data_IF_529026629950
#
_entry.id   IF_529026629950
#
_cell.length_a   1.000
_cell.length_b   1.000
_cell.length_c   1.000
_cell.angle_alpha   90.00
_cell.angle_beta   90.00
_cell.angle_gamma   90.00
#
_symmetry.space_group_name_H-M   'P 1'
#
loop_
_entity.id
_entity.type
_entity.pdbx_description
1 polymer ?
#
# COMPACT_ATOMS: atom_id res chain seq x y z
N UNK A 1 10.91 -36.68 5.28
CA UNK A 1 9.98 -35.55 4.75
C UNK A 1 8.96 -34.26 5.60
N UNK A 2 8.12 -35.14 6.85
CA UNK A 2 7.62 -34.49 7.64
C UNK A 2 7.94 -33.42 8.48
N UNK A 3 9.08 -33.28 8.85
CA UNK A 3 9.63 -32.09 9.22
C UNK A 3 9.83 -30.19 8.66
N UNK A 4 10.14 -31.03 7.36
CA UNK A 4 10.14 -29.85 6.18
C UNK A 4 8.52 -29.20 5.72
N UNK A 5 7.54 -30.00 6.00
CA UNK A 5 6.61 -29.62 6.01
C UNK A 5 6.10 -28.52 7.27
N UNK A 6 6.40 -29.07 8.43
CA UNK A 6 5.64 -28.20 9.71
C UNK A 6 6.40 -27.06 9.78
N UNK A 7 7.54 -27.02 9.50
CA UNK A 7 8.69 -25.65 9.77
C UNK A 7 7.92 -24.72 8.39
N UNK A 8 7.43 -24.71 6.76
CA UNK A 8 6.76 -24.18 6.17
C UNK A 8 5.38 -23.69 6.74
N UNK A 9 4.47 -24.67 7.31
CA UNK A 9 3.79 -24.19 7.95
C UNK A 9 3.49 -23.17 9.01
N UNK A 10 4.16 -22.84 10.26
CA UNK A 10 4.85 -22.50 10.98
C UNK A 10 5.22 -21.23 10.16
N UNK A 11 6.12 -21.28 9.52
CA UNK A 11 7.01 -19.69 8.21
C UNK A 11 5.71 -18.72 7.71
N UNK A 12 4.60 -19.56 6.97
CA UNK A 12 3.52 -18.99 6.54
C UNK A 12 2.71 -18.65 7.27
N UNK A 13 2.29 -19.39 8.77
CA UNK A 13 1.32 -18.88 10.07
C UNK A 13 1.97 -17.26 10.27
N UNK A 14 3.41 -17.12 10.78
CA UNK A 14 3.78 -15.93 11.31
C UNK A 14 3.90 -14.62 10.37
N UNK A 15 4.01 -14.94 8.77
CA UNK A 15 4.13 -14.08 7.97
C UNK A 15 2.65 -13.55 7.92
N UNK A 16 1.36 -14.22 7.71
CA UNK A 16 0.33 -14.11 7.95
C UNK A 16 -0.34 -13.29 8.90
N UNK A 17 0.12 -13.69 10.03
CA UNK A 17 -0.36 -13.06 11.43
C UNK A 17 0.75 -11.72 11.08
N UNK A 18 2.33 -11.54 10.72
CA UNK A 18 2.96 -10.06 10.27
C UNK A 18 1.83 -9.27 9.44
N UNK A 19 1.25 -9.79 8.38
CA UNK A 19 0.79 -9.06 6.95
C UNK A 19 -0.68 -8.46 7.73
N UNK A 20 -1.56 -9.41 8.53
CA UNK A 20 -2.36 -8.71 9.16
C UNK A 20 -2.51 -8.04 10.37
N UNK A 21 -1.65 -7.88 11.18
CA UNK A 21 -1.23 -6.70 12.25
C UNK A 21 -0.85 -4.99 11.09
N UNK A 22 -0.17 -5.42 9.78
CA UNK A 22 0.51 -4.26 9.43
C UNK A 22 -1.09 -3.53 8.66
N UNK A 23 -2.34 -4.92 7.99
CA UNK A 23 -3.22 -4.28 7.70
C UNK A 23 -3.91 -3.82 8.94
N UNK A 24 -4.12 -4.21 9.75
CA UNK A 24 -5.19 -3.28 10.56
C UNK A 24 -4.73 -2.39 10.84
N UNK A 25 -3.25 -1.70 10.85
CA UNK A 25 -2.47 -0.09 11.28
C UNK A 25 -2.86 0.50 10.77
N UNK A 26 -2.76 0.07 8.95
CA UNK A 26 -3.13 0.66 7.96
C UNK A 26 -5.06 0.65 8.40
N UNK A 27 -5.71 -0.09 8.59
CA UNK A 27 -6.68 0.44 8.52
C UNK A 27 -7.12 1.58 9.90
N UNK A 28 -6.56 1.06 10.77
CA UNK A 28 -6.89 2.02 12.33
C UNK A 28 -6.44 3.48 11.93
N UNK A 29 -5.35 3.24 10.55
CA UNK A 29 -4.59 4.92 10.88
C UNK A 29 -5.74 5.73 9.55
N UNK A 30 -6.55 5.02 8.59
CA UNK A 30 -6.89 5.70 8.08
C UNK A 30 -8.49 5.71 8.19
N UNK A 31 -9.13 5.53 8.91
CA UNK A 31 -10.44 5.43 9.73
C UNK A 31 -10.97 4.24 8.81
N UNK A 32 -10.67 3.43 8.68
CA UNK A 32 -11.13 2.12 7.92
C UNK A 32 -11.52 1.08 8.76
N UNK A 33 -12.48 0.36 8.46
CA UNK A 33 -13.15 -0.78 9.32
C UNK A 33 -12.48 -2.22 8.25
N UNK A 34 -11.43 -2.73 8.97
CA UNK A 34 -10.58 -4.17 8.77
C UNK A 34 -11.45 -5.17 8.23
N UNK A 35 -12.99 -4.91 8.84
CA UNK A 35 -13.69 -6.16 8.73
C UNK A 35 -14.77 -6.25 7.34
N UNK A 36 -14.90 -5.18 6.81
CA UNK A 36 -15.73 -4.45 5.96
C UNK A 36 -14.59 -4.04 4.24
N UNK A 37 -13.48 -4.12 4.70
CA UNK A 37 -12.32 -4.21 3.49
C UNK A 37 -12.35 -5.00 2.67
N UNK A 38 -12.97 -5.87 2.82
CA UNK A 38 -12.97 -6.65 1.67
C UNK A 38 -14.17 -6.91 0.30
N UNK A 39 -15.30 -6.07 1.65
CA UNK A 39 -16.30 -5.72 0.98
C UNK A 39 -16.21 -4.15 0.18
N UNK A 40 -15.77 -3.25 1.02
CA UNK A 40 -16.14 -2.34 0.71
C UNK A 40 -15.09 -1.25 -0.09
N UNK A 41 -13.84 -2.18 0.11
CA UNK A 41 -12.61 -1.75 -0.66
C UNK A 41 -12.23 -1.06 -1.77
N UNK A 42 -13.18 -2.06 -2.50
CA UNK A 42 -13.63 -1.46 -4.40
C UNK A 42 -14.29 -0.47 -4.30
N UNK A 43 -14.81 0.53 -3.44
CA UNK A 43 -15.15 1.45 -3.54
C UNK A 43 -14.92 2.86 -3.34
N UNK A 44 -13.34 2.65 -2.59
CA UNK A 44 -12.45 3.95 -2.37
C UNK A 44 -12.15 4.26 -4.12
N UNK A 45 -12.34 4.95 -4.62
CA UNK A 45 -11.85 5.69 -5.63
C UNK A 45 -10.48 7.04 -5.25
N UNK A 46 -10.71 7.42 -3.78
CA UNK A 46 -9.94 7.96 -3.64
C UNK A 46 -9.58 7.37 -2.23
N UNK A 47 -8.36 8.00 -1.68
CA UNK A 47 -7.43 7.18 -0.70
C UNK A 47 -6.90 8.95 0.29
N UNK A 48 -6.17 8.55 0.94
CA UNK A 48 -5.42 9.42 1.85
C UNK A 48 -4.77 8.44 2.85
N UNK A 49 -3.40 8.49 2.78
CA UNK A 49 -3.10 7.23 3.06
C UNK A 49 -1.75 7.18 4.51
N UNK A 50 -2.00 7.54 5.27
CA UNK A 50 -0.93 7.95 6.69
C UNK A 50 -0.99 5.90 6.85
N UNK A 51 0.64 5.93 7.62
CA UNK A 51 0.90 4.51 7.56
C UNK A 51 1.51 4.27 8.96
N UNK A 52 0.73 5.07 10.01
CA UNK A 52 0.71 5.00 11.61
C UNK A 52 2.58 4.27 11.86
N UNK A 53 3.53 4.75 10.95
CA UNK A 53 4.48 4.49 11.29
C UNK A 53 5.37 3.00 10.79
N UNK A 54 4.57 2.66 9.78
CA UNK A 54 4.64 1.57 8.79
C UNK A 54 5.90 2.25 7.51
N UNK A 55 7.26 1.80 7.09
CA UNK A 55 7.52 1.59 6.31
C UNK A 55 7.52 1.43 5.22
N UNK A 56 6.20 0.46 4.80
CA UNK A 56 6.07 -0.24 3.58
C UNK A 56 4.42 -0.03 3.56
N UNK A 57 3.76 -0.12 2.11
CA UNK A 57 2.61 0.76 1.17
C UNK A 57 2.59 -1.41 0.97
N UNK A 58 0.86 -1.57 1.70
CA UNK A 58 0.51 -2.42 1.65
C UNK A 58 -1.17 -2.77 1.73
N UNK A 59 -1.62 -4.12 1.34
CA UNK A 59 -3.50 -3.62 1.15
C UNK A 59 -3.78 -2.92 -0.24
N UNK A 60 -2.91 -3.02 -0.92
CA UNK A 60 -3.63 -1.84 -2.07
C UNK A 60 -4.40 -3.04 -3.17
N UNK A 61 -4.14 -3.80 -2.78
CA UNK A 61 -5.03 -5.22 -3.61
C UNK A 61 -6.69 -5.08 -3.32
N UNK A 62 -6.87 -4.42 -2.36
CA UNK A 62 -7.74 -4.29 -1.72
C UNK A 62 -9.33 -3.26 -2.38
N UNK A 63 -8.35 -2.19 -2.72
CA UNK A 63 -8.99 -1.17 -3.50
C UNK A 63 -8.70 -1.09 -4.76
N UNK A 64 -9.20 -1.71 -5.23
CA UNK A 64 -9.30 -2.24 -7.16
C UNK A 64 -9.54 -1.12 -7.70
N UNK A 65 -10.65 -0.02 -7.67
CA UNK A 65 -10.97 0.95 -8.21
C UNK A 65 -10.29 2.13 -7.95
N UNK A 66 -8.89 2.36 -7.37
CA UNK A 66 -8.40 3.73 -6.72
C UNK A 66 -8.02 4.33 -8.08
N UNK A 67 -8.33 5.76 -7.67
CA UNK A 67 -7.95 6.00 -9.05
C UNK A 67 -6.82 7.31 -8.33
N UNK A 68 -7.50 7.74 -7.17
CA UNK A 68 -6.33 9.03 -6.61
C UNK A 68 -6.02 7.98 -5.02
N UNK A 69 -4.24 8.46 -4.84
CA UNK A 69 -3.52 7.94 -3.85
C UNK A 69 -2.91 8.80 -2.93
N UNK A 70 -3.06 9.60 -2.10
CA UNK A 70 -2.11 10.64 -1.42
C UNK A 70 -1.62 9.87 -0.15
N UNK A 71 -0.15 9.86 -0.66
CA UNK A 71 0.96 9.44 0.57
C UNK A 71 0.97 10.43 2.02
N UNK A 72 0.69 10.57 2.89
CA UNK A 72 0.64 11.56 3.58
C UNK A 72 2.29 11.33 4.89
N UNK A 73 2.83 12.10 4.89
CA UNK A 73 4.22 11.64 6.13
C UNK A 73 5.08 11.16 6.09
N UNK A 74 5.75 10.91 5.33
CA UNK A 74 6.13 9.67 4.66
C UNK A 74 7.91 9.66 3.99
N UNK A 75 8.79 8.45 4.74
CA UNK A 75 9.69 8.08 4.03
C UNK A 75 9.82 7.41 3.33
N UNK A 76 8.88 6.56 2.69
CA UNK A 76 8.88 5.56 1.96
C UNK A 76 9.83 5.23 0.96
N UNK A 77 10.17 4.17 1.46
CA UNK A 77 11.43 3.28 0.83
C UNK A 77 11.38 2.34 -0.48
N UNK A 78 9.86 2.24 -0.81
CA UNK A 78 9.35 0.91 -1.57
C UNK A 78 8.39 1.58 -2.02
N UNK A 79 7.96 1.74 -3.34
CA UNK A 79 6.89 1.47 -4.39
C UNK A 79 6.07 0.23 -5.43
N UNK A 80 7.01 -0.38 -5.06
CA UNK A 80 6.48 -1.96 -5.51
C UNK A 80 5.29 -1.96 -5.64
N UNK A 81 4.47 -2.45 -4.55
CA UNK A 81 3.46 -2.51 -4.52
C UNK A 81 2.10 -1.47 -4.84
N UNK A 82 2.32 -0.62 -5.54
CA UNK A 82 1.66 0.55 -6.54
C UNK A 82 1.59 -0.83 -7.59
N UNK A 83 1.74 -1.58 -8.00
CA UNK A 83 1.65 -2.44 -9.11
C UNK A 83 -0.04 -3.22 -9.03
N UNK A 84 -0.35 -3.43 -7.79
CA UNK A 84 -1.45 -3.93 -7.04
C UNK A 84 -3.00 -2.53 -7.87
N UNK A 85 -2.67 -1.56 -8.35
CA UNK A 85 -3.40 -0.94 -8.17
C UNK A 85 -3.11 0.22 -9.87
N UNK A 86 -1.95 -0.31 -10.22
CA UNK A 86 -1.67 0.30 -11.79
C UNK A 86 -2.42 0.26 -12.68
N UNK A 87 -3.53 -0.41 -13.58
CA UNK A 87 -4.55 -0.45 -13.99
C UNK A 87 -5.51 0.47 -13.77
N UNK A 88 -5.91 1.30 -11.89
CA UNK A 88 -7.00 2.01 -12.10
C UNK A 88 -6.25 3.72 -11.73
N UNK A 89 -5.13 3.66 -10.85
CA UNK A 89 -4.40 4.40 -10.40
C UNK A 89 -4.29 6.07 -11.86
N UNK A 90 -4.64 6.49 -11.27
CA UNK A 90 -5.08 8.12 -12.45
C UNK A 90 -3.79 9.00 -11.61
N UNK A 91 -3.64 9.23 -10.49
CA UNK A 91 -2.85 10.66 -9.43
C UNK A 91 -2.52 9.64 -8.44
N UNK A 92 -1.25 10.09 -8.00
CA UNK A 92 -0.37 9.79 -7.59
C UNK A 92 0.04 11.10 -6.34
N UNK A 93 0.01 11.15 -5.31
CA UNK A 93 0.36 12.54 -4.52
C UNK A 93 1.25 11.62 -3.12
N UNK A 94 2.08 12.77 -3.06
CA UNK A 94 3.72 12.51 -1.73
C UNK A 94 3.31 14.21 -1.71
N UNK A 95 2.71 14.16 0.08
CA UNK A 95 2.65 14.78 0.87
C UNK A 95 3.71 14.68 1.99
N UNK A 96 4.05 15.95 1.89
CA UNK A 96 4.97 16.06 3.24
C UNK A 96 6.09 15.10 3.97
N UNK A 97 6.98 15.01 2.93
CA UNK A 97 8.38 13.94 3.23
C UNK A 97 9.14 14.13 2.60
N UNK A 98 10.55 13.77 2.44
CA UNK A 98 12.02 13.65 1.90
C UNK A 98 11.61 12.72 0.91
N UNK A 99 11.52 13.37 -0.27
CA UNK A 99 11.28 12.67 -1.72
C UNK A 99 13.43 12.51 -1.68
N UNK A 100 13.90 10.94 -1.42
CA UNK A 100 14.86 10.59 -1.30
C UNK A 100 14.71 10.54 -2.89
N UNK A 101 16.26 11.21 -3.32
CA UNK A 101 16.50 11.06 -4.90
C UNK A 101 17.07 9.73 -4.97
N UNK A 102 16.03 8.90 -5.28
CA UNK A 102 16.55 6.99 -5.55
C UNK A 102 15.15 6.63 -5.21
N UNK A 103 14.33 7.14 -5.30
CA UNK A 103 13.00 5.95 -5.47
C UNK A 103 13.27 5.83 -6.52
N UNK A 104 13.78 4.71 -7.38
CA UNK A 104 13.54 3.81 -8.75
C UNK A 104 11.96 3.72 -9.23
N UNK A 105 11.25 4.11 -9.51
CA UNK A 105 10.27 4.16 -9.97
C UNK A 105 11.05 3.13 -10.99
N UNK A 106 10.80 2.04 -11.54
CA UNK A 106 11.06 1.25 -12.67
C UNK A 106 10.21 2.11 -13.53
N UNK A 107 10.53 2.01 -14.79
CA UNK A 107 10.08 2.89 -16.25
C UNK A 107 8.79 2.39 -16.28
N UNK A 108 7.97 1.46 -16.13
CA UNK A 108 7.19 0.41 -16.35
C UNK A 108 5.88 0.61 -15.47
N UNK A 109 5.93 0.42 -14.11
CA UNK A 109 4.92 0.55 -13.21
C UNK A 109 3.39 0.90 -13.67
N UNK A 110 3.43 1.87 -14.28
CA UNK A 110 2.33 1.92 -14.67
C UNK A 110 1.54 1.93 -16.29
N UNK A 111 2.61 2.17 -16.83
CA UNK A 111 2.44 2.45 -18.91
C UNK A 111 1.37 2.86 -19.39
N UNK A 112 1.11 3.53 -18.83
CA UNK A 112 0.11 5.11 -18.58
C UNK A 112 0.42 6.43 -17.84
N UNK A 113 0.07 7.88 -18.28
CA UNK A 113 0.39 8.68 -17.65
C UNK A 113 -0.40 9.47 -15.92
N UNK A 114 0.32 8.62 -15.42
CA UNK A 114 0.17 8.92 -14.14
C UNK A 114 0.46 10.76 -13.56
N UNK A 115 -0.77 10.93 -13.19
CA UNK A 115 -0.43 12.56 -12.49
C UNK A 115 0.45 12.39 -11.29
N UNK A 116 1.78 12.49 -11.32
CA UNK A 116 2.73 13.04 -10.25
C UNK A 116 2.60 14.15 -9.19
N UNK A 117 1.85 14.74 -8.08
CA UNK A 117 1.53 15.71 -7.62
C UNK A 117 2.75 15.58 -6.15
N UNK A 118 3.78 17.04 -5.81
CA UNK A 118 3.83 17.04 -4.97
C UNK A 118 3.28 18.11 -3.93
N UNK A 119 2.82 17.63 -2.60
CA UNK A 119 2.01 18.79 -2.19
C UNK A 119 2.80 19.11 -0.85
N UNK A 120 2.52 20.48 -0.74
CA UNK A 120 3.61 21.32 -0.15
C UNK A 120 2.35 21.50 0.74
N UNK A 121 2.76 22.01 1.91
CA UNK A 121 2.03 22.65 2.96
C UNK A 121 1.75 24.25 2.74
#
# INVERSE_FOLDING_TARGET
MILATSQVANTVANLKSRYYKYLETLCSSNGIEIGTLKTNGSDYEELEMFFGGLPVLIGLKYFERLRCLRLFGQDIVNLKPLVEVSNTLEELWVCEGPLKVGIFWGDTIFGKNVVLGIGGN
#
